data_IF_018223574169
#
_entry.id   IF_018223574169
#
_cell.length_a   1.000
_cell.length_b   1.000
_cell.length_c   1.000
_cell.angle_alpha   90.00
_cell.angle_beta   90.00
_cell.angle_gamma   90.00
#
_symmetry.space_group_name_H-M   'P 1'
#
loop_
_entity.id
_entity.type
_entity.pdbx_description
1 polymer ?
#
# COMPACT_ATOMS: atom_id res chain seq x y z
N UNK A 1 -13.14 -8.03 13.57
CA UNK A 1 -12.25 -8.51 13.66
C UNK A 1 -10.60 -7.53 13.14
N UNK A 2 -9.65 -7.50 13.40
CA UNK A 2 -8.54 -6.92 12.88
C UNK A 2 -8.14 -7.47 11.71
N UNK A 3 -7.52 -6.39 10.46
CA UNK A 3 -7.41 -6.81 9.18
C UNK A 3 -5.82 -6.71 9.95
N UNK A 4 -5.32 -8.36 8.38
CA UNK A 4 -4.08 -8.85 9.35
C UNK A 4 -3.20 -8.44 8.45
N UNK A 5 -2.20 -7.82 9.02
CA UNK A 5 -1.01 -7.32 8.27
C UNK A 5 0.48 -7.68 9.09
N UNK A 6 1.87 -7.60 8.00
CA UNK A 6 2.63 -8.06 8.16
C UNK A 6 3.80 -7.11 8.68
N UNK A 7 4.29 -6.48 9.00
CA UNK A 7 4.93 -5.00 9.71
C UNK A 7 6.27 -5.50 9.33
N UNK A 8 6.78 -4.68 8.20
CA UNK A 8 8.31 -4.83 7.75
C UNK A 8 9.37 -3.89 8.28
N UNK A 9 8.81 -2.72 8.72
CA UNK A 9 9.75 -2.18 9.33
C UNK A 9 8.50 -0.71 10.24
N UNK A 10 9.10 0.10 11.17
CA UNK A 10 8.27 0.40 12.23
C UNK A 10 7.49 1.27 11.60
N UNK A 11 8.00 2.00 10.15
CA UNK A 11 7.21 3.11 9.71
C UNK A 11 6.14 2.29 8.23
N UNK A 12 6.32 1.08 7.69
CA UNK A 12 5.89 0.02 6.69
C UNK A 12 5.39 -1.19 6.95
N UNK A 13 4.21 -1.53 6.99
CA UNK A 13 3.56 -2.82 7.02
C UNK A 13 2.96 -3.20 5.63
N UNK A 14 2.67 -4.34 5.36
CA UNK A 14 1.89 -4.59 4.12
C UNK A 14 0.58 -6.07 4.58
N UNK A 15 -0.24 -6.04 3.54
CA UNK A 15 -1.13 -6.87 3.84
C UNK A 15 -1.90 -7.59 2.39
N UNK A 16 -2.33 -8.40 2.97
CA UNK A 16 -3.48 -9.01 1.53
C UNK A 16 -4.68 -8.62 1.86
N UNK A 17 -5.13 -8.47 0.46
CA UNK A 17 -6.79 -8.15 -0.03
C UNK A 17 -7.38 -7.31 1.66
N UNK A 18 -7.78 -6.08 1.41
CA UNK A 18 -8.46 -5.24 2.60
C UNK A 18 -10.09 -4.70 2.21
N UNK A 19 -10.61 -4.59 2.76
CA UNK A 19 -12.21 -4.41 2.51
C UNK A 19 -12.12 -3.11 2.76
N UNK A 20 -13.55 -2.36 2.50
CA UNK A 20 -13.42 -0.78 2.90
C UNK A 20 -13.80 -0.62 4.80
N UNK A 21 -14.37 -1.58 5.08
CA UNK A 21 -14.82 -1.79 6.19
C UNK A 21 -13.09 -1.88 7.44
N UNK A 22 -12.42 -1.96 6.81
CA UNK A 22 -11.10 -2.24 7.59
C UNK A 22 -10.80 -1.32 7.79
N UNK A 23 -11.01 -0.09 7.29
CA UNK A 23 -10.09 1.48 7.24
C UNK A 23 -9.91 2.14 8.47
N UNK A 24 -11.51 2.14 9.47
CA UNK A 24 -11.25 2.25 10.34
C UNK A 24 -10.71 1.48 11.39
N UNK A 25 -10.54 0.33 11.57
CA UNK A 25 -9.79 -0.47 12.54
C UNK A 25 -8.32 -0.44 11.83
N UNK A 26 -7.80 0.05 10.67
CA UNK A 26 -6.05 0.59 10.47
C UNK A 26 -5.86 2.22 11.13
N UNK A 27 -6.77 3.02 11.11
CA UNK A 27 -6.65 4.37 11.64
C UNK A 27 -6.84 4.08 13.29
N UNK A 28 -7.37 3.09 14.03
CA UNK A 28 -7.37 2.63 15.41
C UNK A 28 -6.25 2.27 15.81
N UNK A 29 -5.71 1.00 14.98
CA UNK A 29 -4.39 0.78 14.75
C UNK A 29 -3.07 1.66 14.70
N UNK A 30 -3.39 2.77 14.27
CA UNK A 30 -2.58 4.29 14.37
C UNK A 30 -1.78 4.46 13.15
N UNK A 31 -2.04 3.42 11.87
CA UNK A 31 -2.08 3.38 10.93
C UNK A 31 -2.38 5.12 10.54
N UNK A 32 -1.34 6.13 9.27
CA UNK A 32 -1.63 7.09 8.70
C UNK A 32 -2.23 7.06 7.14
N UNK A 33 -1.59 6.17 6.57
CA UNK A 33 -1.63 6.22 5.22
C UNK A 33 -1.87 4.57 4.59
N UNK A 34 -2.81 4.87 3.55
CA UNK A 34 -2.59 3.54 2.76
C UNK A 34 -2.88 3.53 1.49
N UNK A 35 -1.94 2.43 0.94
CA UNK A 35 -1.78 2.34 -0.43
C UNK A 35 -2.07 1.01 -1.30
N UNK A 36 -2.69 1.35 -2.07
CA UNK A 36 -3.98 0.19 -3.07
C UNK A 36 -2.44 -0.49 -3.84
N UNK A 37 -2.15 -1.21 -4.12
CA UNK A 37 -1.42 -2.49 -5.42
C UNK A 37 -2.10 -2.92 -6.17
N UNK A 38 -2.76 -2.90 -5.84
CA UNK A 38 -4.04 -4.13 -6.64
C UNK A 38 -4.91 -3.75 -7.78
N UNK A 39 -4.75 -3.59 -9.14
CA UNK A 39 -5.78 -2.96 -10.23
C UNK A 39 -6.81 -3.61 -9.84
N UNK A 40 -7.66 -2.31 -10.00
CA UNK A 40 -9.71 -2.97 -10.07
C UNK A 40 -9.97 -4.57 -11.08
N UNK A 41 -10.74 -4.86 -10.87
CA UNK A 41 -11.10 -6.40 -11.18
C UNK A 41 -9.90 -7.16 -11.56
N UNK A 42 -8.91 -7.50 -11.17
CA UNK A 42 -7.94 -8.44 -10.85
C UNK A 42 -8.44 -9.87 -10.01
N UNK A 43 -9.53 -9.30 -9.10
CA UNK A 43 -9.86 -10.64 -8.45
C UNK A 43 -11.58 -10.90 -9.18
N UNK A 44 -11.67 -10.21 -9.83
CA UNK A 44 -13.70 -10.24 -9.96
C UNK A 44 -13.93 -9.51 -9.62
N UNK A 45 -15.55 -9.76 -9.29
CA UNK A 45 -16.53 -9.42 -8.58
C UNK A 45 -16.36 -9.77 -6.76
N UNK A 46 -15.36 -9.77 -6.49
CA UNK A 46 -14.88 -9.95 -4.73
C UNK A 46 -14.30 -9.20 -4.35
N UNK A 47 -13.71 -8.83 -5.56
CA UNK A 47 -12.64 -7.73 -5.12
C UNK A 47 -13.57 -6.74 -4.68
N UNK A 48 -12.74 -5.57 -3.74
CA UNK A 48 -13.98 -4.51 -4.05
C UNK A 48 -12.85 -3.43 -4.83
N UNK A 49 -13.62 -2.27 -5.36
CA UNK A 49 -13.47 -1.52 -6.07
C UNK A 49 -12.30 -0.52 -5.18
N UNK A 50 -11.50 0.12 -5.91
CA UNK A 50 -10.36 1.24 -5.23
C UNK A 50 -10.86 2.63 -5.01
N UNK A 51 -12.07 2.79 -5.42
CA UNK A 51 -13.02 3.58 -4.95
C UNK A 51 -13.69 3.60 -3.99
N UNK A 52 -13.98 3.02 -3.07
CA UNK A 52 -14.77 2.67 -2.10
C UNK A 52 -13.96 2.70 -1.10
N UNK A 53 -12.49 1.78 -1.25
CA UNK A 53 -11.49 1.61 -0.30
C UNK A 53 -11.21 3.15 0.03
N UNK A 54 -10.96 3.57 -0.87
CA UNK A 54 -10.02 5.10 -0.95
C UNK A 54 -11.14 5.95 0.08
N UNK A 55 -12.64 6.04 -0.66
CA UNK A 55 -13.67 6.78 0.41
C UNK A 55 -13.73 6.43 1.53
N UNK A 56 -13.44 4.98 2.18
CA UNK A 56 -13.73 4.59 3.42
C UNK A 56 -12.51 4.97 4.30
N UNK A 57 -11.20 5.00 3.53
CA UNK A 57 -9.80 5.44 4.29
C UNK A 57 -10.06 6.91 4.48
N UNK A 58 -10.77 7.58 3.18
CA UNK A 58 -10.66 8.95 3.90
C UNK A 58 -11.48 9.38 5.11
N UNK A 59 -12.41 8.90 5.15
CA UNK A 59 -13.57 8.53 6.15
C UNK A 59 -12.97 8.29 7.48
N UNK A 60 -12.11 7.24 7.33
CA UNK A 60 -11.73 6.97 8.82
C UNK A 60 -9.81 8.15 9.49
N UNK A 61 -10.07 9.03 8.35
CA UNK A 61 -9.18 9.94 8.55
C UNK A 61 -7.74 9.38 8.08
N UNK A 62 -7.57 8.48 7.16
CA UNK A 62 -6.37 8.07 6.25
C UNK A 62 -6.08 8.75 5.13
N UNK A 63 -4.72 8.98 5.13
CA UNK A 63 -4.27 9.28 3.63
C UNK A 63 -4.63 7.94 3.01
N UNK A 64 -5.45 8.43 1.11
CA UNK A 64 -5.17 6.75 0.57
C UNK A 64 -4.75 7.58 -0.65
N UNK A 65 -3.65 6.49 -1.19
CA UNK A 65 -3.48 6.50 -2.77
C UNK A 65 -3.69 5.16 -3.45
N UNK A 66 -4.22 4.98 -4.73
CA UNK A 66 -4.37 4.28 -5.86
C UNK A 66 -2.69 4.35 -6.79
N UNK A 67 -1.85 3.09 -6.78
CA UNK A 67 -0.81 2.56 -7.49
C UNK A 67 -1.18 1.52 -7.96
N UNK A 68 -1.91 1.13 -8.90
CA UNK A 68 -1.88 -0.07 -9.52
C UNK A 68 -0.89 -0.97 -9.91
N UNK A 69 0.13 -1.69 -9.95
CA UNK A 69 1.09 -2.16 -9.84
C UNK A 69 0.73 -3.93 -10.62
N UNK A 70 0.96 -4.69 -11.85
CA UNK A 70 1.07 -5.91 -11.98
C UNK A 70 1.92 -6.57 -11.57
N UNK A 71 1.93 -7.89 -10.79
CA UNK A 71 2.95 -8.33 -9.98
C UNK A 71 4.17 -9.13 -10.78
N UNK A 72 3.90 -9.77 -12.14
CA UNK A 72 5.11 -9.61 -12.86
C UNK A 72 5.35 -8.65 -13.73
N UNK A 73 5.26 -7.96 -13.43
CA UNK A 73 5.20 -6.71 -14.61
C UNK A 73 5.97 -4.96 -13.76
N UNK A 74 6.56 -5.15 -12.67
CA UNK A 74 7.20 -4.16 -11.98
C UNK A 74 7.94 -3.01 -12.64
N UNK A 75 7.73 -2.29 -12.72
CA UNK A 75 8.60 -1.02 -13.51
C UNK A 75 9.60 -0.30 -12.94
N UNK A 76 10.53 0.00 -13.10
CA UNK A 76 11.60 1.17 -12.86
C UNK A 76 10.60 2.44 -12.32
N UNK A 77 9.48 3.20 -12.95
CA UNK A 77 8.59 3.80 -12.53
C UNK A 77 7.90 3.57 -11.59
N UNK A 78 7.74 2.74 -11.87
CA UNK A 78 6.66 1.89 -10.39
C UNK A 78 7.04 1.89 -9.20
N UNK A 79 8.49 1.62 -9.08
CA UNK A 79 9.26 1.74 -7.57
C UNK A 79 9.79 3.15 -7.80
N UNK A 80 9.54 4.00 -8.56
CA UNK A 80 10.15 5.90 -8.14
C UNK A 80 8.76 6.23 -7.96
N UNK A 81 7.81 5.81 -8.39
CA UNK A 81 6.70 6.31 -7.70
C UNK A 81 6.38 5.55 -6.28
N UNK A 82 6.55 4.69 -6.18
CA UNK A 82 6.29 4.24 -4.74
C UNK A 82 7.10 4.81 -3.84
N UNK A 83 8.42 4.92 -3.89
CA UNK A 83 9.86 5.63 -3.41
C UNK A 83 9.06 7.16 -3.11
N UNK A 84 8.30 8.05 -3.71
CA UNK A 84 7.84 9.04 -3.57
C UNK A 84 7.15 8.95 -2.96
N UNK A 85 5.75 8.10 -2.90
CA UNK A 85 4.65 7.82 -1.71
C UNK A 85 5.52 7.91 -0.22
N UNK A 86 6.20 6.91 -0.29
CA UNK A 86 6.60 6.98 0.92
C UNK A 86 7.37 7.96 1.96
N UNK A 87 7.85 8.97 0.65
CA UNK A 87 8.33 10.05 1.23
C UNK A 87 7.07 10.99 1.55
N UNK A 88 6.20 11.48 0.82
CA UNK A 88 5.25 11.87 0.66
C UNK A 88 4.07 11.50 2.20
N UNK A 89 4.00 10.44 1.82
CA UNK A 89 2.66 9.80 3.00
C UNK A 89 3.40 9.56 4.56
N UNK A 90 2.48 10.10 5.24
CA UNK A 90 2.47 10.67 7.12
C UNK A 90 2.47 8.79 7.05
N UNK A 91 3.72 8.64 8.22
CA UNK A 91 3.77 7.25 8.27
C UNK A 91 3.08 6.77 10.28
N UNK A 92 2.65 5.93 10.08
CA UNK A 92 3.12 4.48 10.03
C UNK A 92 2.16 3.90 8.16
N UNK A 93 2.66 3.76 7.23
CA UNK A 93 2.06 3.11 6.37
C UNK A 93 1.96 1.81 5.63
N UNK A 94 0.31 2.00 5.28
CA UNK A 94 0.15 0.09 4.85
C UNK A 94 0.01 -0.22 3.67
N UNK A 95 0.75 -0.97 2.71
CA UNK A 95 0.33 -1.29 1.48
C UNK A 95 -0.53 -2.59 1.11
N UNK A 96 -1.35 -2.77 0.31
CA UNK A 96 -2.45 -3.93 0.28
C UNK A 96 -2.02 -4.10 -1.52
N UNK A 97 -2.22 -5.20 -1.74
CA UNK A 97 -2.83 -5.99 -2.72
C UNK A 97 -3.14 -7.14 -2.19
N UNK A 98 -3.05 -8.60 -3.44
CA UNK A 98 -3.90 -9.79 -3.36
C UNK A 98 -3.38 -10.41 -2.19
N UNK A 99 -2.41 -10.52 -2.13
CA UNK A 99 -1.30 -11.42 -0.97
C UNK A 99 -0.62 -10.67 0.02
N UNK A 100 -0.69 -9.36 -0.59
CA UNK A 100 1.02 -8.41 0.23
C UNK A 100 2.32 -8.28 -0.56
N UNK A 101 2.22 -9.52 -1.28
CA UNK A 101 3.67 -9.90 -2.23
C UNK A 101 4.31 -8.99 -2.81
N UNK A 102 3.15 -8.52 -3.66
CA UNK A 102 3.49 -7.08 -4.60
C UNK A 102 4.15 -5.55 -3.69
N UNK A 103 3.28 -5.14 -2.61
CA UNK A 103 3.74 -4.30 -2.11
C UNK A 103 5.19 -4.81 -1.40
N UNK A 104 5.74 -6.13 -0.90
CA UNK A 104 7.13 -6.11 -0.41
C UNK A 104 7.92 -6.16 -1.25
N UNK A 105 7.83 -6.31 -3.06
CA UNK A 105 8.88 -5.97 -4.11
C UNK A 105 8.49 -4.66 -4.13
N UNK A 106 7.81 -4.13 -4.00
CA UNK A 106 8.11 -2.78 -4.35
C UNK A 106 8.72 -2.29 -3.18
N UNK A 107 8.81 -2.22 -2.01
CA UNK A 107 9.06 -1.69 -0.96
C UNK A 107 10.85 -1.90 -0.98
N UNK A 108 10.86 -3.23 -1.13
CA UNK A 108 12.72 -3.34 -1.00
C UNK A 108 13.51 -2.66 -2.33
N UNK A 109 12.66 -2.87 -3.61
CA UNK A 109 13.33 -2.07 -4.67
C UNK A 109 13.30 -0.99 -4.67
N UNK A 110 11.96 0.11 -3.97
CA UNK A 110 12.35 1.52 -3.40
C UNK A 110 13.09 1.63 -2.64
N UNK A 111 13.97 0.41 -1.57
CA UNK A 111 14.98 0.91 -0.65
C UNK A 111 16.12 0.72 -1.14
N UNK A 112 16.02 -0.15 -2.03
CA UNK A 112 17.56 -0.33 -3.09
C UNK A 112 17.89 0.69 -4.01
N UNK A 113 16.58 1.51 -4.79
CA UNK A 113 16.84 2.89 -5.42
C UNK A 113 16.90 3.76 -4.46
N UNK A 114 16.60 3.92 -3.19
CA UNK A 114 17.14 5.09 -2.14
C UNK A 114 18.52 5.09 -1.81
N UNK A 115 19.09 3.52 -1.87
CA UNK A 115 20.63 3.90 -1.23
C UNK A 115 21.25 3.70 -2.53
N UNK A 116 21.38 3.62 -4.06
CA UNK A 116 21.84 3.90 -4.72
C UNK A 116 22.18 5.51 -5.29
N UNK A 117 21.17 6.57 -4.72
CA UNK A 117 20.81 7.53 -4.97
C UNK A 117 21.98 8.56 -4.12
N UNK A 118 22.47 7.43 -2.44
CA UNK A 118 22.75 8.31 -1.94
C UNK A 118 24.35 7.73 -1.99
N UNK A 119 24.90 7.44 -3.02
CA UNK A 119 26.72 7.51 -3.14
C UNK A 119 26.40 8.17 -4.37
N UNK A 120 26.46 9.54 -4.28
CA UNK A 120 27.17 10.90 -4.94
C UNK A 120 28.02 11.63 -3.94
#
# INVERSE_FOLDING_TARGET
MNPNYQTLTPAFSVAPQLQPADMQALADAGFKSVIINRPDGEGGPEQPLSDDVLRAAQAAGLQARYQPVVSGAITAADVAEFASLLQELPAPVLAFCRSGTRCTNLFMAAREHGLDQTQG
#
